data_IF_020352904284
#
_entry.id   IF_020352904284
#
_cell.length_a   1.000
_cell.length_b   1.000
_cell.length_c   1.000
_cell.angle_alpha   90.00
_cell.angle_beta   90.00
_cell.angle_gamma   90.00
#
_symmetry.space_group_name_H-M   'P 1'
#
loop_
_entity.id
_entity.type
_entity.pdbx_description
1 polymer ?
#
# COMPACT_ATOMS: atom_id res chain seq x y z
N UNK A 1 21.40 -29.06 45.03
CA UNK A 1 21.27 -27.77 44.21
C UNK A 1 21.23 -28.02 43.11
N UNK A 2 22.23 -27.75 42.63
CA UNK A 2 23.05 -28.18 41.00
C UNK A 2 21.74 -28.46 39.63
N UNK A 3 21.53 -29.55 40.38
CA UNK A 3 20.90 -30.29 39.38
C UNK A 3 19.09 -30.07 39.36
N UNK A 4 18.56 -29.37 40.46
CA UNK A 4 17.51 -28.88 40.48
C UNK A 4 17.37 -27.38 39.58
N UNK A 5 18.31 -26.61 39.79
CA UNK A 5 18.29 -25.42 39.31
C UNK A 5 18.43 -25.49 37.54
N UNK A 6 19.74 -26.78 37.11
CA UNK A 6 19.39 -26.89 35.84
C UNK A 6 18.08 -27.34 35.39
N UNK A 7 17.55 -28.19 35.84
CA UNK A 7 15.81 -28.30 35.51
C UNK A 7 15.03 -27.37 35.53
N UNK A 8 15.29 -26.25 36.18
CA UNK A 8 14.32 -25.24 36.52
C UNK A 8 14.76 -24.81 35.11
N UNK A 9 16.02 -24.20 34.69
CA UNK A 9 16.17 -23.51 33.50
C UNK A 9 15.43 -23.99 32.33
N UNK A 10 16.05 -25.57 31.81
CA UNK A 10 15.30 -26.15 31.01
C UNK A 10 13.79 -26.03 30.66
N UNK A 11 12.97 -26.44 32.23
CA UNK A 11 11.85 -26.07 31.69
C UNK A 11 11.23 -24.46 31.67
N UNK A 12 12.10 -23.80 32.39
CA UNK A 12 11.59 -22.16 31.74
C UNK A 12 12.10 -21.71 30.09
N UNK A 13 12.97 -22.48 30.00
CA UNK A 13 13.64 -22.13 28.58
C UNK A 13 12.46 -23.15 27.59
N UNK A 14 12.06 -23.92 27.85
CA UNK A 14 10.76 -25.06 27.01
C UNK A 14 9.42 -23.96 27.06
N UNK A 15 9.32 -23.71 28.08
CA UNK A 15 7.57 -22.79 28.35
C UNK A 15 7.87 -21.47 27.57
N UNK A 16 8.96 -20.76 27.76
CA UNK A 16 9.58 -19.62 26.51
C UNK A 16 9.07 -20.02 24.95
N UNK A 17 9.88 -20.93 24.81
CA UNK A 17 10.10 -21.54 23.18
C UNK A 17 8.23 -21.72 22.96
N UNK A 18 7.69 -22.67 23.58
CA UNK A 18 6.43 -23.17 23.24
C UNK A 18 5.37 -21.71 23.67
N UNK A 19 5.74 -20.71 24.49
CA UNK A 19 4.65 -19.82 24.33
C UNK A 19 5.29 -18.66 22.92
N UNK A 20 6.39 -18.69 22.89
CA UNK A 20 7.08 -17.71 21.68
C UNK A 20 6.25 -18.25 20.34
N UNK A 21 6.54 -19.97 20.14
CA UNK A 21 5.73 -20.48 19.12
C UNK A 21 4.69 -20.41 18.73
N UNK A 22 4.04 -20.20 19.65
CA UNK A 22 2.34 -20.05 20.27
C UNK A 22 1.66 -19.29 19.55
N UNK A 23 2.97 -17.86 20.46
CA UNK A 23 2.18 -16.49 19.60
C UNK A 23 2.71 -15.91 18.32
N UNK A 24 3.32 -16.60 18.08
CA UNK A 24 4.64 -16.53 16.16
C UNK A 24 2.94 -17.38 15.56
N UNK A 25 2.48 -18.73 15.60
CA UNK A 25 1.46 -19.00 14.73
C UNK A 25 0.10 -18.45 14.82
N UNK A 26 -0.23 -17.62 15.97
CA UNK A 26 -1.17 -17.16 16.37
C UNK A 26 -1.25 -15.75 15.73
N UNK A 27 0.15 -15.15 15.29
CA UNK A 27 0.21 -13.75 15.08
C UNK A 27 -0.17 -13.35 13.47
N UNK A 28 1.33 -14.96 12.50
CA UNK A 28 0.92 -15.05 11.22
C UNK A 28 -0.37 -15.95 10.81
N UNK A 29 -1.19 -16.41 11.63
CA UNK A 29 -2.19 -16.95 11.29
C UNK A 29 -2.32 -18.27 10.39
N UNK A 30 -1.27 -18.87 11.10
CA UNK A 30 -0.54 -20.12 10.26
C UNK A 30 -0.91 -21.13 9.74
N UNK A 31 -1.58 -21.26 10.78
CA UNK A 31 -3.35 -22.69 10.51
C UNK A 31 -4.47 -22.37 10.10
N UNK A 32 -4.16 -20.76 9.63
CA UNK A 32 -6.02 -20.58 8.95
C UNK A 32 -5.87 -20.95 7.65
N UNK A 33 -7.23 -22.08 7.29
CA UNK A 33 -7.62 -22.37 6.08
C UNK A 33 -8.84 -21.28 5.32
N UNK A 34 -8.77 -20.83 4.41
CA UNK A 34 -10.07 -20.41 4.00
C UNK A 34 -10.83 -21.07 3.03
N UNK A 35 -12.26 -21.16 3.80
CA UNK A 35 -12.85 -21.92 3.11
C UNK A 35 -13.81 -20.81 2.17
N UNK A 36 -13.69 -21.76 0.81
CA UNK A 36 -14.17 -20.75 -0.34
C UNK A 36 -15.58 -20.13 -0.06
N UNK A 37 -15.57 -18.88 -0.85
CA UNK A 37 -17.25 -17.96 -0.61
C UNK A 37 -16.90 -17.81 -1.92
N UNK A 38 -17.30 -18.26 -3.20
CA UNK A 38 -17.88 -17.81 -4.24
C UNK A 38 -18.84 -16.72 -4.45
N UNK A 39 -18.35 -15.27 -5.15
CA UNK A 39 -19.00 -14.76 -6.03
C UNK A 39 -19.31 -14.88 -7.77
N UNK A 40 -20.70 -14.82 -8.43
CA UNK A 40 -21.02 -14.99 -9.40
C UNK A 40 -20.36 -13.46 -10.51
N UNK A 41 -20.01 -13.92 -11.28
CA UNK A 41 -19.13 -13.02 -12.35
C UNK A 41 -18.11 -12.45 -12.08
N UNK A 42 -16.98 -12.76 -11.04
CA UNK A 42 -15.52 -12.24 -11.01
C UNK A 42 -14.76 -12.43 -12.04
N UNK A 43 -14.04 -11.27 -12.51
CA UNK A 43 -13.17 -11.25 -13.55
C UNK A 43 -12.23 -10.91 -13.23
N UNK A 44 -11.01 -11.17 -13.56
CA UNK A 44 -9.06 -10.32 -13.34
C UNK A 44 -9.73 -9.13 -14.48
N UNK A 45 -9.04 -8.21 -13.76
CA UNK A 45 -8.75 -6.81 -14.35
C UNK A 45 -7.34 -6.99 -15.05
N UNK A 46 -7.83 -6.79 -16.56
CA UNK A 46 -6.37 -7.18 -17.46
C UNK A 46 -5.95 -6.40 -17.28
N UNK A 47 -4.13 -6.04 -17.31
CA UNK A 47 -3.68 -5.18 -16.86
C UNK A 47 -2.70 -5.09 -15.84
N UNK A 48 -3.59 -5.56 -14.63
CA UNK A 48 -2.86 -5.52 -13.19
C UNK A 48 -2.36 -7.13 -12.85
N UNK A 49 -1.03 -6.67 -13.21
CA UNK A 49 0.15 -8.16 -13.02
C UNK A 49 0.83 -8.42 -11.93
N UNK A 50 1.11 -7.05 -11.35
CA UNK A 50 2.39 -6.60 -10.62
C UNK A 50 1.69 -6.19 -8.95
N UNK A 51 0.38 -6.54 -8.65
CA UNK A 51 -0.28 -5.84 -7.25
C UNK A 51 -0.61 -4.85 -7.52
N UNK A 52 -1.85 -4.62 -6.47
CA UNK A 52 -2.68 -3.60 -6.68
C UNK A 52 -2.93 -3.32 -5.10
N UNK A 53 -1.72 -2.98 -4.19
CA UNK A 53 -1.91 -3.43 -2.79
C UNK A 53 -2.93 -2.46 -1.95
N UNK A 54 -2.92 -1.07 -2.32
CA UNK A 54 -4.35 -0.32 -1.84
C UNK A 54 -5.09 0.34 -3.17
N UNK A 55 -6.22 0.95 -3.35
CA UNK A 55 -7.49 1.52 -4.39
C UNK A 55 -8.43 2.42 -3.39
N UNK A 56 -8.97 3.54 -4.29
CA UNK A 56 -9.29 4.26 -3.85
C UNK A 56 -10.24 4.96 -4.93
N UNK A 57 -11.59 4.75 -4.50
CA UNK A 57 -13.25 4.84 -5.81
C UNK A 57 -13.55 6.58 -4.98
N UNK A 58 -13.20 7.28 -5.52
CA UNK A 58 -14.12 8.79 -6.23
C UNK A 58 -15.74 8.79 -6.44
N UNK A 59 -16.48 9.60 -5.40
CA UNK A 59 -18.03 9.68 -5.77
C UNK A 59 -18.65 8.97 -7.30
N UNK A 60 -17.89 10.07 -8.06
CA UNK A 60 -18.07 9.70 -9.76
C UNK A 60 -17.75 8.31 -10.01
N UNK A 61 -17.21 7.11 -9.67
CA UNK A 61 -16.96 5.91 -9.98
C UNK A 61 -15.57 5.90 -10.85
N UNK A 62 -14.46 7.09 -10.55
CA UNK A 62 -13.28 6.92 -11.02
C UNK A 62 -12.34 5.79 -10.16
N UNK A 63 -11.48 5.45 -10.00
CA UNK A 63 -11.21 4.16 -9.26
C UNK A 63 -9.58 4.44 -9.53
N UNK A 64 -8.84 5.15 -8.24
CA UNK A 64 -7.35 4.57 -8.26
C UNK A 64 -6.81 3.61 -7.61
N UNK A 65 -5.78 3.16 -8.39
CA UNK A 65 -5.07 1.97 -7.64
C UNK A 65 -3.62 2.19 -7.80
N UNK A 66 -2.54 1.97 -6.24
CA UNK A 66 -1.79 1.51 -6.21
C UNK A 66 -0.39 0.54 -6.91
N UNK A 67 0.03 0.45 -7.26
CA UNK A 67 0.72 -0.88 -8.08
C UNK A 67 2.02 -1.10 -8.15
N UNK A 68 2.37 -2.19 -8.21
CA UNK A 68 4.01 -1.99 -8.45
C UNK A 68 4.70 -2.14 -7.00
N UNK A 69 3.95 -2.49 -6.06
CA UNK A 69 4.63 -1.89 -4.72
C UNK A 69 6.21 -2.92 -4.22
N UNK A 70 7.01 -2.84 -4.06
CA UNK A 70 8.39 -3.21 -4.01
C UNK A 70 8.44 -3.22 -2.43
N UNK A 71 8.36 -3.99 -1.51
CA UNK A 71 9.12 -4.34 -0.09
C UNK A 71 9.79 -5.09 0.56
N UNK A 72 10.93 -4.33 1.39
CA UNK A 72 11.70 -6.22 1.91
C UNK A 72 10.93 -7.38 2.20
N UNK A 73 10.91 -8.44 1.67
CA UNK A 73 10.21 -9.54 2.32
C UNK A 73 9.04 -10.07 2.00
N UNK A 74 8.58 -9.31 1.30
CA UNK A 74 7.51 -9.58 0.11
C UNK A 74 7.60 -10.14 -1.26
N UNK A 75 6.89 -10.81 -1.98
CA UNK A 75 7.46 -11.21 -3.64
C UNK A 75 7.48 -9.98 -4.26
N UNK A 76 8.12 -10.21 -5.09
CA UNK A 76 7.99 -9.24 -6.45
C UNK A 76 7.83 -9.54 -7.51
N UNK A 77 6.80 -9.27 -8.35
CA UNK A 77 6.76 -10.05 -9.72
C UNK A 77 7.27 -9.30 -11.03
N UNK A 78 7.36 -7.86 -10.60
CA UNK A 78 8.25 -6.93 -11.96
C UNK A 78 9.59 -6.05 -11.30
N UNK A 79 10.77 -6.79 -10.94
CA UNK A 79 11.72 -6.09 -10.19
C UNK A 79 12.07 -4.78 -10.72
N UNK A 80 12.27 -5.00 -12.27
CA UNK A 80 12.47 -3.92 -12.86
C UNK A 80 11.62 -2.19 -13.27
N UNK A 81 10.59 -2.98 -13.35
CA UNK A 81 9.86 -1.44 -13.87
C UNK A 81 9.28 -0.95 -12.33
N UNK A 82 9.18 0.47 -12.30
CA UNK A 82 8.77 1.64 -10.94
C UNK A 82 7.00 1.19 -10.95
N UNK A 83 6.85 1.71 -9.98
CA UNK A 83 5.28 1.46 -9.76
C UNK A 83 4.66 2.43 -9.85
N UNK A 84 3.07 2.08 -10.21
CA UNK A 84 2.44 2.71 -10.96
C UNK A 84 1.25 3.13 -10.62
N UNK A 85 0.30 4.28 -10.60
CA UNK A 85 -0.94 4.91 -10.35
C UNK A 85 -1.89 4.48 -11.71
N UNK A 86 -3.09 3.85 -11.63
CA UNK A 86 -3.66 3.36 -12.44
C UNK A 86 -5.02 4.21 -11.81
N UNK A 87 -5.67 4.08 -13.05
CA UNK A 87 -7.46 4.54 -13.63
C UNK A 87 -8.08 3.85 -13.77
N UNK A 88 -9.29 3.29 -13.72
CA UNK A 88 -10.41 2.38 -13.83
C UNK A 88 -11.49 3.60 -13.75
N UNK A 89 -12.63 3.68 -14.79
CA UNK A 89 -13.59 4.19 -14.79
C UNK A 89 -14.91 2.67 -14.49
N UNK A 90 -15.48 2.89 -13.24
CA UNK A 90 -16.17 1.82 -12.61
C UNK A 90 -17.51 2.17 -13.44
N UNK A 91 -18.01 2.60 -13.97
CA UNK A 91 -19.16 3.27 -14.53
C UNK A 91 -18.83 2.52 -16.13
N UNK A 92 -18.48 2.02 -16.97
CA UNK A 92 -17.82 1.03 -18.02
C UNK A 92 -18.40 -0.03 -17.84
N UNK A 93 -18.95 -0.72 -19.27
CA UNK A 93 -19.51 -2.25 -18.55
C UNK A 93 -18.46 -3.18 -18.42
N UNK A 94 -17.41 -2.93 -18.94
CA UNK A 94 -15.77 -3.63 -19.46
C UNK A 94 -14.93 -2.60 -18.87
N UNK A 95 -14.67 -2.36 -17.90
CA UNK A 95 -13.87 -1.13 -17.15
C UNK A 95 -12.16 -1.74 -17.56
N UNK A 96 -11.63 -0.44 -18.39
CA UNK A 96 -10.06 -1.03 -18.56
C UNK A 96 -9.12 0.00 -17.51
N UNK A 97 -7.86 -0.64 -16.84
CA UNK A 97 -7.17 0.42 -16.28
C UNK A 97 -6.32 0.99 -17.37
N UNK A 98 -6.29 2.04 -17.61
CA UNK A 98 -5.04 3.45 -17.42
C UNK A 98 -3.66 3.11 -16.97
N UNK A 99 -2.61 3.35 -17.30
CA UNK A 99 -1.56 4.32 -16.38
C UNK A 99 -1.82 5.46 -16.44
N UNK A 100 -1.97 6.42 -15.44
CA UNK A 100 -1.71 7.80 -15.29
C UNK A 100 -0.34 8.63 -15.68
N UNK A 101 -0.55 9.65 -16.63
CA UNK A 101 1.15 9.92 -16.59
C UNK A 101 1.37 10.67 -15.65
N UNK A 102 2.31 10.54 -14.52
CA UNK A 102 2.53 11.53 -13.72
C UNK A 102 3.74 12.62 -14.34
N UNK A 103 3.38 14.05 -14.23
CA UNK A 103 3.48 15.24 -15.04
C UNK A 103 4.35 15.66 -13.42
N UNK A 104 5.44 16.71 -13.99
CA UNK A 104 6.16 17.40 -13.32
C UNK A 104 7.99 16.75 -13.09
N UNK A 105 8.53 18.24 -12.69
CA UNK A 105 9.98 17.77 -12.75
C UNK A 105 10.86 17.52 -11.40
N UNK A 106 9.94 18.12 -10.24
CA UNK A 106 10.32 18.34 -9.30
C UNK A 106 10.72 16.93 -8.66
N UNK A 107 10.80 15.73 -8.84
CA UNK A 107 10.67 14.40 -8.31
C UNK A 107 11.31 13.26 -9.24
N UNK A 108 11.60 12.00 -8.89
CA UNK A 108 12.65 11.26 -9.31
C UNK A 108 11.40 10.10 -9.66
N UNK A 109 11.06 9.99 -10.91
CA UNK A 109 9.98 8.75 -11.09
C UNK A 109 10.72 7.52 -11.30
N UNK A 110 11.83 7.46 -11.21
CA UNK A 110 12.49 5.81 -11.74
C UNK A 110 12.47 4.94 -10.03
N UNK A 111 12.67 6.01 -9.38
CA UNK A 111 12.25 5.13 -7.68
C UNK A 111 11.39 4.85 -7.04
N UNK A 112 9.76 5.75 -7.94
CA UNK A 112 9.00 5.61 -7.50
C UNK A 112 7.99 4.62 -7.40
N UNK A 113 7.67 4.43 -6.11
CA UNK A 113 7.32 2.72 -5.25
C UNK A 113 6.00 3.03 -4.19
N UNK A 114 4.76 2.75 -5.17
CA UNK A 114 3.60 3.52 -4.69
C UNK A 114 2.99 2.33 -3.47
N UNK A 115 2.82 2.97 -2.09
CA UNK A 115 1.71 2.54 -1.54
C UNK A 115 0.49 2.37 -0.94
N UNK A 116 0.07 3.33 0.44
CA UNK A 116 -0.98 3.60 0.44
C UNK A 116 -1.64 4.54 -0.01
N UNK A 117 -2.93 4.83 -0.85
CA UNK A 117 -3.45 6.15 -1.30
C UNK A 117 -4.12 6.84 -0.61
N UNK A 118 -4.75 7.83 -0.32
CA UNK A 118 -5.37 8.68 -0.48
C UNK A 118 -6.16 10.26 -1.44
N UNK A 119 -7.77 10.19 -1.23
CA UNK A 119 -7.56 11.28 -2.29
C UNK A 119 -8.87 12.29 -1.31
N UNK A 120 -8.45 13.42 -1.40
CA UNK A 120 -9.15 14.88 -1.32
C UNK A 120 -9.98 15.76 -1.95
N UNK A 121 -11.08 15.73 -1.89
CA UNK A 121 -11.48 16.77 -2.52
C UNK A 121 -11.58 18.34 -2.08
N UNK A 122 -11.25 19.18 -3.01
CA UNK A 122 -11.25 20.57 -2.56
C UNK A 122 -12.43 20.89 -2.57
N UNK A 123 -12.81 22.51 -2.02
CA UNK A 123 -13.92 23.37 -2.41
C UNK A 123 -14.06 23.82 -3.59
N UNK A 124 -13.48 23.82 -4.61
CA UNK A 124 -13.28 23.74 -5.73
C UNK A 124 -13.60 22.56 -6.45
N UNK A 125 -13.48 21.64 -6.04
CA UNK A 125 -13.98 19.99 -6.78
C UNK A 125 -12.39 19.25 -7.75
N UNK A 126 -11.36 20.16 -7.19
CA UNK A 126 -9.91 19.58 -7.61
C UNK A 126 -9.51 18.37 -6.17
N UNK A 127 -9.24 17.49 -7.17
CA UNK A 127 -9.15 16.14 -6.99
C UNK A 127 -7.74 16.05 -6.05
N UNK A 128 -7.33 15.88 -5.42
CA UNK A 128 -5.84 15.63 -5.02
C UNK A 128 -5.68 13.79 -4.67
N UNK A 129 -4.49 13.68 -4.94
CA UNK A 129 -4.18 12.10 -5.02
C UNK A 129 -2.95 12.39 -3.97
N UNK A 130 -2.97 11.10 -2.64
CA UNK A 130 -1.76 11.60 -1.69
C UNK A 130 -1.23 10.28 -1.59
N UNK A 131 0.13 9.47 -1.96
CA UNK A 131 0.56 8.79 -2.07
C UNK A 131 1.61 8.47 -1.42
N UNK A 132 1.63 7.21 -0.32
CA UNK A 132 2.82 7.61 0.07
C UNK A 132 3.63 6.60 -0.33
N UNK A 133 5.05 6.55 -0.51
CA UNK A 133 5.87 5.96 -1.70
C UNK A 133 7.25 5.61 -0.49
N UNK A 134 7.89 4.75 -1.31
CA UNK A 134 9.03 3.93 -0.94
C UNK A 134 10.26 4.65 -1.35
N UNK A 135 10.43 5.45 -2.14
CA UNK A 135 12.11 5.57 -2.31
C UNK A 135 13.62 5.17 -1.87
N UNK A 136 13.95 4.00 -2.32
CA UNK A 136 15.28 3.97 -2.30
C UNK A 136 15.45 3.68 -0.39
N UNK A 137 14.12 2.90 0.28
CA UNK A 137 13.75 2.25 1.51
C UNK A 137 13.52 3.39 2.55
N UNK A 138 13.34 4.82 2.02
CA UNK A 138 12.54 5.81 3.00
C UNK A 138 11.03 5.79 2.52
N UNK A 139 10.25 6.87 3.64
CA UNK A 139 8.96 7.09 3.68
C UNK A 139 9.01 8.83 3.06
N UNK A 140 8.04 8.44 2.07
CA UNK A 140 7.73 9.73 1.83
C UNK A 140 6.28 10.23 1.63
N UNK A 141 4.98 10.87 1.37
CA UNK A 141 4.23 11.34 0.86
C UNK A 141 3.97 12.15 -0.26
N UNK A 142 3.86 11.60 -1.55
CA UNK A 142 3.66 12.24 -2.61
C UNK A 142 2.39 12.90 -2.80
N UNK A 143 2.11 14.21 -2.88
CA UNK A 143 0.99 14.91 -3.31
C UNK A 143 0.95 15.36 -4.75
N UNK A 144 -0.09 14.85 -5.46
CA UNK A 144 -0.40 15.20 -7.06
C UNK A 144 -2.04 15.91 -6.79
N UNK A 145 -1.86 16.09 -8.10
CA UNK A 145 -3.47 16.83 -8.37
C UNK A 145 -3.72 16.19 -9.51
N UNK A 146 -4.71 15.47 -9.40
CA UNK A 146 -5.75 14.85 -10.72
C UNK A 146 -6.19 15.93 -11.83
N UNK A 147 -5.84 15.30 -12.87
CA UNK A 147 -6.52 16.13 -14.21
C UNK A 147 -6.84 15.26 -14.76
N UNK A 148 -7.84 15.60 -15.08
CA UNK A 148 -9.25 14.55 -14.98
C UNK A 148 -9.44 14.81 -16.78
N UNK A 149 -9.11 15.72 -17.48
CA UNK A 149 -9.45 15.78 -18.74
C UNK A 149 -7.61 15.19 -19.47
N UNK A 150 -6.70 15.54 -18.44
CA UNK A 150 -5.77 14.77 -19.39
C UNK A 150 -4.95 13.32 -19.36
N UNK A 151 -6.05 12.96 -17.73
CA UNK A 151 -6.09 11.81 -17.57
C UNK A 151 -4.72 11.28 -16.89
N UNK A 152 -4.27 12.32 -16.22
CA UNK A 152 -2.63 12.46 -15.64
C UNK A 152 -2.40 13.40 -14.01
N UNK A 153 -1.46 12.78 -13.58
CA UNK A 153 -1.36 13.26 -12.44
C UNK A 153 0.04 14.85 -12.30
N UNK A 154 -0.21 15.84 -11.49
CA UNK A 154 0.90 16.69 -11.26
C UNK A 154 1.48 16.21 -10.32
N UNK A 155 2.46 16.26 -9.82
CA UNK A 155 3.15 16.19 -8.73
C UNK A 155 3.13 17.62 -7.86
N UNK A 156 2.95 17.74 -7.05
CA UNK A 156 3.02 19.23 -6.20
C UNK A 156 3.82 19.21 -5.23
N UNK A 157 4.14 17.99 -4.32
CA UNK A 157 5.29 18.27 -3.43
C UNK A 157 5.55 16.87 -2.96
N UNK A 158 6.75 16.55 -2.56
CA UNK A 158 6.98 15.64 -1.36
C UNK A 158 7.09 15.76 0.12
N UNK A 159 6.61 15.17 0.84
CA UNK A 159 6.47 15.52 1.98
C UNK A 159 7.20 14.50 2.68
N UNK A 160 8.33 15.19 3.50
CA UNK A 160 9.19 14.21 4.78
C UNK A 160 8.89 14.81 6.05
N UNK A 161 8.83 13.94 7.01
CA UNK A 161 8.87 14.42 8.00
C UNK A 161 9.52 13.40 9.04
N UNK A 162 9.89 13.59 10.41
CA UNK A 162 10.60 12.77 11.11
C UNK A 162 9.95 11.22 12.44
N UNK A 163 8.48 12.29 12.19
CA UNK A 163 7.77 11.41 12.85
C UNK A 163 6.78 10.80 11.33
N UNK A 164 7.33 10.54 10.44
CA UNK A 164 6.31 9.93 9.38
C UNK A 164 7.24 8.42 9.31
N UNK A 165 5.93 7.25 9.99
CA UNK A 165 6.63 5.86 10.22
C UNK A 165 7.64 5.28 9.23
N UNK A 166 8.84 4.50 9.30
CA UNK A 166 9.22 3.90 8.39
C UNK A 166 8.36 2.97 7.66
N UNK A 167 7.44 2.33 8.13
CA UNK A 167 6.81 0.95 8.33
C UNK A 167 5.27 1.51 7.33
N UNK A 168 5.11 0.28 6.91
CA UNK A 168 3.84 0.22 5.95
C UNK A 168 2.41 0.14 6.76
N UNK A 169 2.32 0.95 7.90
CA UNK A 169 1.32 1.10 8.35
C UNK A 169 0.76 2.83 8.28
N UNK A 170 1.07 2.99 7.04
CA UNK A 170 0.22 4.30 6.85
C UNK A 170 -0.94 3.95 6.04
N UNK A 171 -1.90 3.42 6.38
CA UNK A 171 -2.98 4.05 6.32
C UNK A 171 -3.96 5.38 6.19
N UNK A 172 -4.19 5.57 4.65
CA UNK A 172 -4.21 6.80 4.45
C UNK A 172 -5.31 7.81 5.42
N UNK A 173 -6.01 6.93 6.52
CA UNK A 173 -7.11 7.68 7.40
C UNK A 173 -6.00 8.84 8.05
N UNK A 174 -5.41 8.61 8.08
CA UNK A 174 -4.05 9.29 9.29
C UNK A 174 -3.29 10.58 8.65
N UNK A 175 -3.58 10.63 7.12
CA UNK A 175 -3.40 11.38 5.84
C UNK A 175 -3.90 12.53 5.70
N UNK A 176 -5.84 12.23 5.88
CA UNK A 176 -6.78 13.38 5.60
C UNK A 176 -7.24 14.04 6.69
N UNK A 177 -6.20 14.11 8.26
CA UNK A 177 -6.48 14.79 9.12
C UNK A 177 -6.08 16.32 8.37
N UNK A 178 -6.81 17.87 8.82
CA UNK A 178 -7.11 19.06 8.37
C UNK A 178 -6.11 19.58 9.04
N UNK A 179 -5.34 18.90 9.42
CA UNK A 179 -3.25 19.45 9.96
C UNK A 179 -2.41 19.30 9.07
N UNK A 180 -2.37 18.23 8.00
CA UNK A 180 -1.65 18.11 7.36
C UNK A 180 -1.52 19.08 6.03
N UNK A 181 -2.51 19.55 5.68
CA UNK A 181 -3.05 20.43 4.53
C UNK A 181 -2.59 21.79 4.69
#
# INVERSE_FOLDING_TARGET
MAKLIGLTIVGLLLAFYKNHQSSYRTRLTALREVTPVDLPNCNFVKGIESGAEDLEILPNGLAFFSTGLKYPGLKEFDPNDPGKILLMDLNEKDPAVLELEIRGDKWDKSSFNPHGISTFTDEDNAVYLLVVNHPNYKTTVEVFKFQEEERSLLHLKTITHELLPKSSTLTPLWITSPWIL
#
